data_IF_246954121195
#
_entry.id   IF_246954121195
#
_cell.length_a   1.000
_cell.length_b   1.000
_cell.length_c   1.000
_cell.angle_alpha   90.00
_cell.angle_beta   90.00
_cell.angle_gamma   90.00
#
_symmetry.space_group_name_H-M   'P 1'
#
loop_
_entity.id
_entity.type
_entity.pdbx_description
1 polymer ?
#
# COMPACT_ATOMS: atom_id res chain seq x y z
N UNK A 1 11.19 52.15 -63.27
CA UNK A 1 11.95 52.67 -62.37
C UNK A 1 11.39 52.85 -61.52
N UNK A 2 11.66 51.89 -60.29
CA UNK A 2 11.33 52.46 -58.74
C UNK A 2 10.26 51.19 -58.46
N UNK A 3 9.59 50.82 -56.98
CA UNK A 3 10.23 50.80 -56.36
C UNK A 3 10.31 49.49 -55.39
N UNK A 4 10.22 49.51 -54.03
CA UNK A 4 10.28 48.89 -52.61
C UNK A 4 10.72 47.19 -52.56
N UNK A 5 11.34 47.15 -51.73
CA UNK A 5 11.88 45.91 -51.21
C UNK A 5 13.18 46.39 -49.80
N UNK A 6 12.27 47.28 -48.96
CA UNK A 6 12.95 47.33 -47.22
C UNK A 6 12.18 47.05 -46.20
N UNK A 7 10.93 46.54 -45.96
CA UNK A 7 10.38 46.27 -45.11
C UNK A 7 10.76 44.66 -44.19
N UNK A 8 11.07 44.06 -44.88
CA UNK A 8 11.22 42.56 -44.03
C UNK A 8 11.93 42.27 -43.16
N UNK A 9 12.52 43.16 -42.75
CA UNK A 9 13.94 42.75 -41.52
C UNK A 9 13.27 43.08 -40.19
N UNK A 10 12.42 44.06 -40.20
CA UNK A 10 12.12 44.51 -38.97
C UNK A 10 11.14 42.84 -37.94
N UNK A 11 10.31 42.50 -38.33
CA UNK A 11 9.36 41.97 -37.95
C UNK A 11 10.43 40.81 -36.96
N UNK A 12 11.58 40.16 -37.55
CA UNK A 12 11.98 38.68 -36.95
C UNK A 12 12.83 39.13 -35.37
N UNK A 13 13.59 40.56 -35.21
CA UNK A 13 13.71 40.57 -33.77
C UNK A 13 12.77 41.22 -33.24
N UNK A 14 11.20 41.26 -33.28
CA UNK A 14 10.14 41.46 -31.92
C UNK A 14 9.83 39.73 -31.28
N UNK A 15 10.01 38.94 -31.96
CA UNK A 15 9.30 37.75 -31.92
C UNK A 15 10.62 36.89 -30.84
N UNK A 16 11.66 37.38 -30.89
CA UNK A 16 12.66 36.50 -30.31
C UNK A 16 13.05 37.14 -28.57
N UNK A 17 12.26 38.36 -28.87
CA UNK A 17 12.56 38.92 -26.92
C UNK A 17 11.26 38.63 -26.17
N UNK A 18 10.21 38.56 -27.27
CA UNK A 18 8.89 38.32 -26.63
C UNK A 18 8.93 36.42 -26.08
N UNK A 19 9.22 36.10 -26.64
CA UNK A 19 9.68 34.03 -26.26
C UNK A 19 10.59 34.07 -25.23
N UNK A 20 11.13 34.92 -24.95
CA UNK A 20 12.45 35.05 -23.99
C UNK A 20 11.73 35.20 -22.23
N UNK A 21 10.34 36.44 -22.43
CA UNK A 21 10.03 36.38 -21.43
C UNK A 21 8.83 35.67 -20.84
N UNK A 22 7.91 34.82 -21.91
CA UNK A 22 6.95 34.01 -21.95
C UNK A 22 7.76 32.46 -20.89
N UNK A 23 9.15 31.95 -21.73
CA UNK A 23 9.53 30.54 -21.23
C UNK A 23 9.88 31.59 -19.73
N UNK A 24 10.54 32.34 -18.99
CA UNK A 24 10.61 32.86 -17.80
C UNK A 24 9.81 32.59 -17.12
N UNK A 25 8.56 33.52 -17.08
CA UNK A 25 7.46 33.68 -16.55
C UNK A 25 6.80 32.27 -16.47
N UNK A 26 6.82 30.87 -17.38
CA UNK A 26 6.59 29.66 -16.88
C UNK A 26 7.49 28.92 -16.54
N UNK A 27 8.69 29.53 -16.34
CA UNK A 27 9.90 28.82 -15.79
C UNK A 27 9.26 28.95 -14.07
N UNK A 28 9.29 30.12 -13.58
CA UNK A 28 8.77 31.04 -12.46
C UNK A 28 7.28 30.62 -11.87
N UNK A 29 6.73 30.26 -12.48
CA UNK A 29 5.14 29.36 -12.43
C UNK A 29 5.31 27.80 -12.18
N UNK A 30 6.77 27.04 -13.08
CA UNK A 30 6.23 25.38 -12.42
C UNK A 30 6.91 25.55 -11.36
N UNK A 31 8.18 26.53 -11.44
CA UNK A 31 9.47 26.13 -9.89
C UNK A 31 8.51 26.77 -9.02
N UNK A 32 7.14 27.64 -9.00
CA UNK A 32 6.49 28.14 -7.60
C UNK A 32 5.58 26.73 -7.20
N UNK A 33 5.04 25.99 -8.49
CA UNK A 33 4.14 25.13 -8.44
C UNK A 33 4.75 23.79 -7.86
N UNK A 34 6.11 23.28 -8.02
CA UNK A 34 6.77 22.59 -7.12
C UNK A 34 7.32 22.64 -5.83
N UNK A 35 7.26 24.29 -5.90
CA UNK A 35 7.91 24.48 -4.41
C UNK A 35 6.36 24.85 -3.55
N UNK A 36 5.22 24.53 -4.12
CA UNK A 36 4.21 24.49 -3.39
C UNK A 36 3.69 23.63 -2.17
N UNK A 37 4.09 22.62 -2.22
CA UNK A 37 3.24 21.43 -1.05
C UNK A 37 4.05 21.62 0.35
N UNK A 38 3.77 22.55 1.57
CA UNK A 38 3.54 21.85 2.72
C UNK A 38 3.11 22.96 3.33
N UNK A 39 1.89 23.16 3.49
CA UNK A 39 1.41 23.68 4.31
C UNK A 39 -0.02 23.28 4.57
N UNK A 40 -0.52 22.20 4.17
CA UNK A 40 -1.46 20.99 4.90
C UNK A 40 -0.84 20.35 5.80
N UNK A 41 -0.08 21.14 7.43
CA UNK A 41 -0.31 20.27 8.57
C UNK A 41 -1.31 20.59 9.63
N UNK A 42 -2.26 19.47 8.70
CA UNK A 42 -3.09 19.14 9.79
C UNK A 42 -3.04 18.86 11.73
N UNK A 43 -3.16 19.86 12.22
CA UNK A 43 -3.38 19.39 13.46
C UNK A 43 -3.69 18.21 13.68
N UNK A 44 -2.23 16.99 14.52
CA UNK A 44 -3.37 16.31 15.25
C UNK A 44 -4.13 16.54 16.30
N UNK A 45 -5.22 16.18 16.60
CA UNK A 45 -6.22 17.15 17.67
C UNK A 45 -5.43 16.44 19.07
N UNK A 46 -5.26 16.98 19.76
CA UNK A 46 -4.13 16.75 20.89
C UNK A 46 -5.49 16.04 22.20
N UNK A 47 -5.71 14.66 21.98
CA UNK A 47 -6.20 14.06 23.50
C UNK A 47 -5.81 13.95 24.69
N UNK A 48 -6.29 14.71 25.89
CA UNK A 48 -5.88 14.11 26.95
C UNK A 48 -5.38 12.94 27.48
N UNK A 49 -4.47 11.89 27.22
CA UNK A 49 -3.51 11.45 27.67
C UNK A 49 -3.35 11.71 29.19
N UNK A 50 -3.23 10.53 30.21
CA UNK A 50 -2.82 10.47 31.93
C UNK A 50 -1.37 10.38 31.70
N UNK A 51 -0.55 9.88 30.65
CA UNK A 51 0.81 9.51 30.62
C UNK A 51 0.94 9.13 29.48
N UNK A 52 2.45 8.61 28.77
CA UNK A 52 2.83 8.89 27.71
C UNK A 52 3.25 7.11 27.16
N UNK A 53 2.81 6.38 28.20
CA UNK A 53 2.83 5.00 28.11
C UNK A 53 1.25 4.75 27.28
N UNK A 54 0.56 5.43 27.62
CA UNK A 54 -1.18 5.61 27.50
C UNK A 54 -1.05 5.92 25.52
N UNK A 55 -0.31 6.98 25.55
CA UNK A 55 0.02 7.47 24.25
C UNK A 55 0.47 6.69 23.63
N UNK A 56 1.41 6.04 23.91
CA UNK A 56 2.28 5.12 23.09
C UNK A 56 1.35 3.94 22.72
N UNK A 57 0.48 3.60 23.53
CA UNK A 57 -0.59 2.85 23.24
C UNK A 57 -1.70 3.01 22.22
N UNK A 58 -2.12 4.11 22.50
CA UNK A 58 -3.25 4.42 21.52
C UNK A 58 -2.43 4.56 20.15
N UNK A 59 -1.25 4.93 19.92
CA UNK A 59 -0.29 5.11 18.52
C UNK A 59 -0.80 3.78 18.12
N UNK A 60 0.03 2.30 18.99
CA UNK A 60 0.10 1.32 18.60
C UNK A 60 -1.19 0.78 18.21
N UNK A 61 -2.52 1.30 18.53
CA UNK A 61 -4.04 0.85 18.58
C UNK A 61 -4.09 1.44 16.91
N UNK A 62 -4.15 2.66 16.83
CA UNK A 62 -4.68 3.39 16.14
C UNK A 62 -3.51 2.71 14.23
N UNK A 63 -2.60 2.47 14.46
CA UNK A 63 -1.96 2.26 13.80
C UNK A 63 -1.82 0.81 13.21
N UNK A 64 -2.69 0.12 13.66
CA UNK A 64 -3.19 -1.21 13.61
C UNK A 64 -4.81 -1.23 13.07
N UNK A 65 -5.49 0.00 12.84
CA UNK A 65 -6.47 -0.07 12.06
C UNK A 65 -6.66 0.69 10.93
N UNK A 66 -7.36 0.22 10.25
CA UNK A 66 -7.61 0.67 8.52
C UNK A 66 -8.46 1.39 8.72
N UNK A 67 -7.89 3.09 8.07
CA UNK A 67 -9.21 3.52 7.40
C UNK A 67 -10.04 3.25 6.02
N UNK A 68 -11.17 2.66 6.44
CA UNK A 68 -12.35 2.35 5.87
C UNK A 68 -12.83 2.48 4.29
N UNK A 69 -12.15 4.47 4.29
CA UNK A 69 -12.81 5.09 3.13
C UNK A 69 -10.95 6.12 2.78
N UNK A 70 -10.21 5.32 3.07
CA UNK A 70 -8.67 5.72 2.29
C UNK A 70 -8.24 4.40 2.15
N UNK A 71 -7.80 5.32 0.61
CA UNK A 71 -6.47 4.25 -0.19
C UNK A 71 -5.01 3.67 0.65
N UNK A 72 -5.87 2.55 1.71
CA UNK A 72 -4.55 1.78 1.92
C UNK A 72 -3.37 2.62 2.97
N UNK A 73 -4.21 3.43 4.12
CA UNK A 73 -3.93 3.77 4.91
C UNK A 73 -4.70 3.33 6.24
N UNK A 74 -3.70 3.49 7.74
CA UNK A 74 -4.40 3.32 8.79
C UNK A 74 -4.96 4.39 9.65
N UNK A 75 -5.87 4.39 10.65
CA UNK A 75 -5.96 5.57 11.30
C UNK A 75 -5.08 6.86 12.22
N UNK A 76 -4.20 6.33 12.63
CA UNK A 76 -3.01 7.17 12.92
C UNK A 76 -2.68 8.23 11.60
N UNK A 77 -2.29 7.98 10.49
CA UNK A 77 -1.57 8.49 9.69
C UNK A 77 -3.09 9.00 8.33
N UNK A 78 -3.97 8.80 8.42
CA UNK A 78 -5.08 9.21 7.94
C UNK A 78 -6.00 10.71 8.68
N UNK A 79 -5.95 11.50 7.30
CA UNK A 79 -6.54 13.02 8.07
C UNK A 79 -8.32 12.73 7.48
N UNK A 80 -9.03 11.61 6.90
CA UNK A 80 -10.52 11.48 6.53
C UNK A 80 -11.32 11.65 8.00
N UNK A 81 -12.35 12.36 7.82
CA UNK A 81 -13.36 12.37 8.97
C UNK A 81 -13.70 11.52 9.38
N UNK A 82 -13.88 10.26 9.04
CA UNK A 82 -14.22 8.70 9.75
C UNK A 82 -12.95 8.72 10.16
N UNK A 83 -11.94 8.27 9.65
CA UNK A 83 -10.74 8.49 10.33
C UNK A 83 -10.78 8.98 11.65
N UNK A 84 -10.72 10.10 12.24
CA UNK A 84 -11.20 10.96 13.28
C UNK A 84 -12.00 10.19 14.27
N UNK A 85 -13.15 10.38 14.09
CA UNK A 85 -14.48 9.84 14.58
C UNK A 85 -13.91 8.31 15.05
N UNK A 86 -13.13 7.26 14.27
CA UNK A 86 -13.10 6.19 14.90
C UNK A 86 -11.72 6.22 16.09
N UNK A 87 -11.01 7.17 15.55
CA UNK A 87 -9.79 7.80 16.43
C UNK A 87 -10.41 8.04 17.76
N UNK A 88 -11.52 8.88 17.80
CA UNK A 88 -11.80 9.18 18.87
C UNK A 88 -12.75 8.22 19.97
N UNK A 89 -13.47 7.35 18.77
CA UNK A 89 -14.00 5.43 19.67
C UNK A 89 -12.65 5.12 20.30
N UNK A 90 -11.43 5.09 20.05
CA UNK A 90 -10.43 4.08 20.28
C UNK A 90 -10.10 4.71 21.68
N UNK A 91 -9.69 6.30 21.36
CA UNK A 91 -9.56 6.76 22.49
C UNK A 91 -10.83 6.80 24.09
N UNK A 92 -12.27 6.74 23.47
CA UNK A 92 -12.96 6.53 24.40
C UNK A 92 -12.91 4.95 25.21
N UNK A 93 -12.51 4.12 24.51
CA UNK A 93 -12.69 2.44 24.67
C UNK A 93 -11.06 2.30 25.48
N UNK A 94 -10.05 3.60 25.20
CA UNK A 94 -9.13 3.27 26.11
C UNK A 94 -9.63 3.81 27.10
N UNK A 95 -10.03 5.02 26.93
CA UNK A 95 -10.12 5.76 28.52
C UNK A 95 -11.00 4.73 29.38
N UNK A 96 -11.83 3.72 29.19
CA UNK A 96 -13.06 2.96 30.08
C UNK A 96 -12.18 1.99 30.12
N UNK A 97 -10.93 1.63 29.97
CA UNK A 97 -9.60 0.82 30.73
C UNK A 97 -9.52 -0.66 30.01
N UNK A 98 -10.66 -0.16 28.99
CA UNK A 98 -10.37 -2.05 27.91
C UNK A 98 -8.91 -2.20 27.52
N UNK A 99 -8.79 -3.55 27.65
CA UNK A 99 -7.39 -3.98 26.56
C UNK A 99 -7.90 -3.83 25.64
N UNK A 100 -6.05 -4.02 24.14
CA UNK A 100 -6.31 -3.90 23.18
C UNK A 100 -7.30 -4.94 22.41
N UNK A 101 -7.05 -6.22 22.76
CA UNK A 101 -7.89 -7.32 22.25
C UNK A 101 -9.24 -6.55 22.26
N UNK A 102 -9.94 -6.10 23.53
CA UNK A 102 -11.29 -5.62 23.43
C UNK A 102 -11.98 -4.61 22.87
N UNK A 103 -10.37 -3.48 22.57
CA UNK A 103 -10.85 -2.48 22.06
C UNK A 103 -11.01 -3.08 19.90
N UNK A 104 -9.86 -3.92 19.91
CA UNK A 104 -10.02 -4.01 18.34
C UNK A 104 -11.60 -4.82 18.32
N UNK A 105 -11.66 -6.17 19.40
CA UNK A 105 -13.58 -6.59 19.12
C UNK A 105 -14.12 -5.65 18.71
N UNK A 106 -14.25 -4.97 19.54
CA UNK A 106 -15.21 -3.53 19.47
C UNK A 106 -15.49 -2.54 18.45
N UNK A 107 -14.22 -2.43 17.63
CA UNK A 107 -14.21 -1.94 16.27
C UNK A 107 -14.74 -2.94 15.43
N UNK A 108 -14.48 -4.17 14.72
CA UNK A 108 -14.74 -5.43 14.76
C UNK A 108 -16.47 -5.83 14.50
N UNK A 109 -17.08 -5.82 15.74
CA UNK A 109 -18.06 -5.48 15.76
C UNK A 109 -18.84 -4.42 15.30
N UNK A 110 -18.59 -3.33 15.03
CA UNK A 110 -19.25 -1.85 14.71
C UNK A 110 -19.02 -1.81 13.78
N UNK A 111 -17.84 -2.00 12.84
CA UNK A 111 -17.27 -1.76 11.84
C UNK A 111 -16.98 -2.89 10.65
N UNK A 112 -16.97 -3.75 10.97
CA UNK A 112 -16.25 -5.06 10.34
C UNK A 112 -14.82 -4.99 10.18
N UNK A 113 -14.71 -6.76 10.22
CA UNK A 113 -13.51 -7.40 10.18
C UNK A 113 -12.40 -6.68 9.31
N UNK A 114 -12.81 -5.87 8.14
CA UNK A 114 -11.98 -5.27 7.31
C UNK A 114 -11.23 -3.88 8.14
N UNK A 115 -11.62 -3.98 9.33
CA UNK A 115 -11.45 -2.45 9.84
C UNK A 115 -9.40 -2.70 10.94
N UNK A 116 -9.53 -3.96 11.33
CA UNK A 116 -8.45 -4.51 11.57
C UNK A 116 -6.95 -4.48 9.97
N UNK A 117 -5.96 -4.10 10.01
CA UNK A 117 -4.52 -4.24 9.27
C UNK A 117 -4.29 -6.00 8.82
N UNK A 118 -4.60 -6.29 9.58
CA UNK A 118 -3.93 -8.22 9.77
C UNK A 118 -5.42 -8.80 10.11
N UNK A 119 -5.87 -9.12 9.04
CA UNK A 119 -7.49 -10.08 8.80
C UNK A 119 -6.93 -11.16 10.15
N UNK A 120 -7.82 -11.44 10.78
CA UNK A 120 -7.68 -12.51 12.28
C UNK A 120 -7.46 -14.27 11.61
N UNK A 121 -7.09 -14.59 12.16
CA UNK A 121 -7.15 -16.38 11.63
C UNK A 121 -8.35 -17.24 12.11
N UNK A 122 -9.62 -17.06 11.35
CA UNK A 122 -10.86 -17.54 11.84
C UNK A 122 -10.96 -18.36 10.79
N UNK A 123 -12.32 -19.72 11.32
CA UNK A 123 -12.37 -20.50 10.16
C UNK A 123 -12.63 -20.71 8.61
N UNK A 124 -13.44 -19.11 8.38
CA UNK A 124 -13.63 -18.80 7.02
C UNK A 124 -12.38 -18.57 6.11
N UNK A 125 -11.05 -17.73 7.19
CA UNK A 125 -9.89 -17.08 6.52
C UNK A 125 -9.13 -18.34 6.45
N UNK A 126 -9.52 -19.58 7.29
CA UNK A 126 -7.98 -20.67 6.96
C UNK A 126 -7.41 -21.52 6.08
N UNK A 127 -8.61 -21.43 4.96
CA UNK A 127 -8.23 -21.84 4.01
C UNK A 127 -7.73 -20.99 2.74
N UNK A 128 -7.60 -19.48 2.78
CA UNK A 128 -6.46 -18.62 2.54
C UNK A 128 -4.96 -18.47 3.09
N UNK A 129 -5.16 -18.60 4.29
CA UNK A 129 -4.13 -19.05 5.39
C UNK A 129 -3.51 -20.34 5.11
N UNK A 130 -3.93 -21.70 4.96
CA UNK A 130 -3.12 -22.86 4.61
C UNK A 130 -3.45 -23.28 3.58
N UNK A 131 -4.10 -23.16 2.54
CA UNK A 131 -3.99 -23.38 1.37
C UNK A 131 -2.96 -23.35 0.55
N UNK A 132 -1.78 -22.70 0.19
CA UNK A 132 -0.70 -22.80 -0.43
C UNK A 132 -0.15 -23.35 0.24
N UNK A 133 -0.03 -23.64 1.71
CA UNK A 133 0.39 -25.12 2.41
C UNK A 133 0.35 -26.29 2.18
N UNK A 134 -1.13 -26.41 2.14
CA UNK A 134 -1.81 -28.07 1.69
C UNK A 134 -1.32 -28.03 0.36
N UNK A 135 -1.31 -27.22 -0.58
CA UNK A 135 -1.52 -27.49 -2.23
C UNK A 135 -0.14 -28.01 -2.13
N UNK A 136 1.12 -26.96 -2.64
CA UNK A 136 2.45 -27.31 -1.96
C UNK A 136 2.65 -29.19 -1.47
N UNK A 137 1.87 -29.50 -0.29
CA UNK A 137 2.20 -30.96 0.17
C UNK A 137 1.57 -31.90 -0.23
N UNK A 138 0.88 -31.80 -0.86
CA UNK A 138 -0.19 -32.67 -1.60
C UNK A 138 0.32 -32.63 -3.31
N UNK A 139 1.15 -31.82 -3.72
CA UNK A 139 1.74 -32.02 -4.49
C UNK A 139 3.26 -32.91 -4.27
N UNK A 140 4.28 -32.37 -3.46
CA UNK A 140 5.57 -33.14 -3.28
C UNK A 140 4.91 -34.63 -3.09
N UNK A 141 3.50 -34.96 -2.45
CA UNK A 141 3.55 -36.11 -1.76
C UNK A 141 2.76 -36.82 -3.08
N UNK A 142 2.47 -36.39 -4.18
CA UNK A 142 2.37 -36.74 -5.47
C UNK A 142 3.77 -37.14 -6.14
N UNK A 143 4.76 -36.69 -6.17
CA UNK A 143 5.47 -36.70 -6.93
C UNK A 143 6.34 -37.66 -5.78
N UNK A 144 6.61 -37.95 -4.60
CA UNK A 144 7.39 -38.70 -4.20
C UNK A 144 6.62 -39.81 -3.93
N UNK A 145 5.38 -39.62 -4.30
CA UNK A 145 4.64 -41.45 -4.24
C UNK A 145 4.98 -41.97 -5.78
N UNK A 146 4.85 -41.20 -6.73
CA UNK A 146 5.29 -41.49 -8.38
C UNK A 146 6.44 -42.04 -8.50
N UNK A 147 7.58 -41.43 -8.14
CA UNK A 147 8.81 -41.15 -8.09
C UNK A 147 9.27 -43.17 -7.39
N UNK A 148 8.45 -43.27 -6.49
CA UNK A 148 8.55 -44.30 -4.79
C UNK A 148 8.10 -45.74 -5.93
N UNK A 149 7.03 -45.67 -6.42
CA UNK A 149 6.66 -46.85 -7.47
C UNK A 149 7.22 -47.37 -8.68
N UNK A 150 7.38 -46.22 -9.03
CA UNK A 150 8.70 -46.47 -10.09
C UNK A 150 10.09 -47.03 -10.04
N UNK A 151 10.63 -46.67 -8.92
CA UNK A 151 11.45 -47.27 -8.66
C UNK A 151 11.26 -48.59 -8.01
N UNK A 152 10.50 -48.86 -7.69
CA UNK A 152 9.89 -50.34 -7.17
C UNK A 152 9.50 -51.33 -8.30
N UNK A 153 9.18 -50.42 -9.75
CA UNK A 153 8.60 -51.24 -10.63
C UNK A 153 9.86 -51.38 -11.73
N UNK A 154 10.96 -51.45 -11.27
CA UNK A 154 12.33 -51.04 -12.04
C UNK A 154 12.73 -52.66 -12.36
N UNK A 155 12.10 -52.96 -13.50
CA UNK A 155 12.61 -54.36 -14.31
C UNK A 155 13.89 -54.55 -14.66
N UNK A 156 14.84 -55.57 -14.56
CA UNK A 156 16.19 -55.74 -14.59
C UNK A 156 16.38 -55.69 -16.11
N UNK A 157 16.69 -54.15 -16.51
CA UNK A 157 17.17 -54.15 -18.17
C UNK A 157 18.01 -54.60 -18.02
N UNK A 158 18.26 -56.29 -18.63
CA UNK A 158 18.92 -57.52 -18.99
C UNK A 158 20.04 -56.65 -19.87
N UNK A 159 21.13 -56.68 -20.06
CA UNK A 159 22.27 -56.03 -20.54
C UNK A 159 22.36 -57.10 -22.14
N UNK A 160 21.40 -55.93 -23.36
CA UNK A 160 21.59 -56.56 -24.67
C UNK A 160 22.90 -56.79 -25.36
N UNK A 161 23.17 -57.79 -25.23
CA UNK A 161 24.97 -58.17 -25.80
C UNK A 161 24.69 -57.48 -27.53
N UNK A 162 25.06 -56.75 -27.59
CA UNK A 162 25.55 -55.64 -29.39
C UNK A 162 26.28 -57.11 -30.11
N UNK A 163 26.02 -58.23 -30.69
CA UNK A 163 26.32 -59.04 -31.25
C UNK A 163 25.77 -58.30 -32.87
N UNK A 164 26.28 -57.55 -33.41
CA UNK A 164 26.31 -56.97 -34.69
C UNK A 164 27.41 -56.59 -34.98
N UNK A 165 28.40 -57.03 -36.11
CA UNK A 165 29.31 -56.54 -37.09
C UNK A 165 30.82 -56.66 -36.51
#
# INVERSE_FOLDING_TARGET
MMAARHTRLWHWRWHWRAQGRRVRLLLVLLLGMLLAPSLAAQAVDPLPFKNRSEEARYQRLTAQLRCLVCQNENLADSNASLARDLRHQVFAQLQAGKSDAQIKQYMVDRYSDFVLYDPPVTRGTWLLWFGPALMLLAGAGVVIHTVRTRARAGTPVAPQVEDQW
#
